data_IF_194523198080
#
_entry.id   IF_194523198080
#
_cell.length_a   1.000
_cell.length_b   1.000
_cell.length_c   1.000
_cell.angle_alpha   90.00
_cell.angle_beta   90.00
_cell.angle_gamma   90.00
#
_symmetry.space_group_name_H-M   'P 1'
#
loop_
_entity.id
_entity.type
_entity.pdbx_description
1 polymer ?
#
# COMPACT_ATOMS: atom_id res chain seq x y z
N UNK A 1 -8.73 11.26 -2.20
CA UNK A 1 -7.85 10.52 -2.13
C UNK A 1 -7.04 10.18 -3.49
N UNK A 2 -5.42 10.17 -2.58
CA UNK A 2 -4.38 10.46 -3.91
C UNK A 2 -4.49 8.85 -4.57
N UNK A 3 -4.45 9.30 -5.99
CA UNK A 3 -4.52 8.48 -6.74
C UNK A 3 -3.67 7.25 -6.87
N UNK A 4 -2.51 7.13 -6.02
CA UNK A 4 -1.44 6.67 -6.23
C UNK A 4 -1.86 5.59 -5.49
N UNK A 5 -2.26 5.99 -3.96
CA UNK A 5 -3.03 5.17 -3.10
C UNK A 5 -3.86 4.20 -3.60
N UNK A 6 -4.73 4.33 -4.37
CA UNK A 6 -5.55 3.73 -5.19
C UNK A 6 -4.78 2.78 -6.63
N UNK A 7 -3.49 2.88 -6.68
CA UNK A 7 -3.05 2.26 -7.75
C UNK A 7 -2.28 0.98 -7.32
N UNK A 8 -1.83 1.20 -5.87
CA UNK A 8 -1.11 0.29 -5.19
C UNK A 8 -1.76 -0.66 -4.51
N UNK A 9 -3.12 0.26 -4.27
CA UNK A 9 -3.76 -1.68 -3.11
C UNK A 9 -4.39 -2.06 -4.37
N UNK A 10 -4.69 -1.50 -5.77
CA UNK A 10 -5.23 -2.31 -7.46
C UNK A 10 -4.06 -3.27 -7.75
N UNK A 11 -2.87 -2.80 -7.66
CA UNK A 11 -1.88 -2.91 -8.53
C UNK A 11 -1.63 -4.72 -7.34
N UNK A 12 -1.50 -4.65 -5.99
CA UNK A 12 -1.57 -5.58 -4.83
C UNK A 12 -3.05 -6.31 -5.05
N UNK A 13 -3.74 -5.94 -4.68
CA UNK A 13 -5.31 -6.98 -5.11
C UNK A 13 -5.17 -7.54 -6.75
N UNK A 14 -5.14 -7.61 -7.29
CA UNK A 14 -5.77 -7.43 -8.34
C UNK A 14 -4.44 -8.38 -9.33
N UNK A 15 -3.26 -7.82 -9.21
CA UNK A 15 -1.75 -8.34 -9.95
C UNK A 15 -1.38 -9.25 -9.56
N UNK A 16 -1.25 -8.99 -8.10
CA UNK A 16 -0.68 -9.97 -7.04
C UNK A 16 -1.38 -10.69 -5.90
N UNK A 17 -2.57 -11.18 -6.55
CA UNK A 17 -3.83 -11.56 -6.17
C UNK A 17 -3.38 -11.49 -4.18
N UNK A 18 -3.15 -10.52 -3.24
CA UNK A 18 -2.74 -10.25 -2.05
C UNK A 18 -4.02 -9.50 -1.57
N UNK A 19 -4.19 -9.92 -0.07
CA UNK A 19 -5.24 -8.78 0.83
C UNK A 19 -4.31 -8.03 0.97
N UNK A 20 -5.04 -6.92 1.43
CA UNK A 20 -4.19 -5.56 2.06
C UNK A 20 -5.24 -5.13 3.29
N UNK A 21 -4.68 -4.76 4.14
CA UNK A 21 -5.47 -4.11 4.95
C UNK A 21 -5.12 -2.67 5.00
N UNK A 22 -6.00 -1.57 5.16
CA UNK A 22 -5.75 0.03 5.20
C UNK A 22 -5.96 0.49 6.55
N UNK A 23 -4.43 1.22 6.94
CA UNK A 23 -4.93 1.46 8.27
C UNK A 23 -5.35 3.53 8.35
N UNK A 24 -5.65 3.67 9.14
CA UNK A 24 -5.98 5.50 9.03
C UNK A 24 -4.54 5.50 10.84
N UNK A 25 -3.50 5.66 10.49
CA UNK A 25 -2.85 6.42 11.21
C UNK A 25 -2.45 7.74 11.45
N UNK A 26 -1.89 8.61 12.53
CA UNK A 26 -1.75 9.76 12.62
C UNK A 26 0.14 9.60 12.89
N UNK A 27 0.71 10.64 12.06
CA UNK A 27 2.03 11.16 12.01
C UNK A 27 2.55 11.25 13.36
N UNK A 28 3.47 10.63 14.41
CA UNK A 28 3.81 11.05 15.47
C UNK A 28 4.55 12.55 15.67
N UNK A 29 5.63 12.67 14.06
CA UNK A 29 5.86 14.00 14.38
C UNK A 29 4.97 15.52 14.11
N UNK A 30 4.56 15.03 12.86
CA UNK A 30 3.57 16.14 12.30
C UNK A 30 2.05 16.67 12.88
N UNK A 31 1.55 15.52 13.59
CA UNK A 31 0.04 15.20 14.27
C UNK A 31 -0.70 15.09 12.69
N UNK A 32 -0.55 14.69 11.53
CA UNK A 32 -1.03 14.86 10.00
C UNK A 32 -1.84 13.09 10.07
N UNK A 33 -2.83 13.31 9.60
CA UNK A 33 -3.82 11.93 9.33
C UNK A 33 -3.09 11.58 8.46
N UNK A 34 -2.60 10.37 8.03
CA UNK A 34 -1.95 9.43 7.28
C UNK A 34 -2.72 7.85 6.69
N UNK A 35 -2.93 7.37 5.81
CA UNK A 35 -3.67 6.55 5.32
C UNK A 35 -2.22 5.39 4.96
N UNK A 36 -2.24 4.12 5.41
CA UNK A 36 -1.27 3.34 4.83
C UNK A 36 -2.04 2.19 4.49
N UNK A 37 -1.30 1.36 3.66
CA UNK A 37 -1.58 0.06 3.01
C UNK A 37 -0.93 -0.84 3.91
N UNK A 38 -1.24 -2.26 4.12
CA UNK A 38 -0.27 -3.21 4.94
C UNK A 38 -0.76 -4.48 3.96
N UNK A 39 0.14 -5.25 3.61
CA UNK A 39 -0.12 -6.16 2.90
C UNK A 39 1.11 -7.23 3.51
N UNK A 40 0.53 -8.70 3.49
CA UNK A 40 2.05 -9.40 3.87
C UNK A 40 2.50 -10.11 2.31
N UNK A 41 3.37 -10.57 2.10
CA UNK A 41 4.01 -11.26 0.60
C UNK A 41 5.37 -11.05 0.60
N UNK A 42 5.52 -12.26 -0.45
CA UNK A 42 6.87 -12.79 -0.71
C UNK A 42 8.02 -11.56 -1.19
N UNK A 43 9.16 -12.13 -0.78
CA UNK A 43 9.99 -10.79 -1.49
C UNK A 43 10.25 -10.53 -3.04
N UNK A 44 10.15 -11.32 -3.55
CA UNK A 44 9.51 -11.44 -5.02
C UNK A 44 8.37 -10.51 -5.60
N UNK A 45 6.96 -10.74 -4.71
CA UNK A 45 6.06 -10.12 -5.23
C UNK A 45 6.40 -8.08 -4.49
N UNK A 46 6.75 -7.96 -3.60
CA UNK A 46 7.60 -6.62 -3.45
C UNK A 46 8.45 -6.14 -4.24
N UNK A 47 9.54 -6.96 -4.77
CA UNK A 47 10.21 -6.12 -6.04
C UNK A 47 9.37 -5.83 -7.29
N UNK A 48 8.14 -6.67 -7.46
CA UNK A 48 7.33 -6.26 -8.54
C UNK A 48 6.34 -5.12 -8.78
N UNK A 49 6.39 -5.05 -7.03
CA UNK A 49 5.65 -3.58 -6.83
C UNK A 49 5.95 -2.55 -7.15
N UNK A 50 7.54 -2.25 -6.69
CA UNK A 50 8.23 -1.52 -6.69
C UNK A 50 8.40 -0.87 -7.83
N UNK A 51 8.76 -1.57 -8.78
CA UNK A 51 8.47 -1.54 -10.68
C UNK A 51 7.47 -0.61 -10.81
N UNK A 52 6.44 -0.66 -9.98
CA UNK A 52 5.14 -0.25 -10.46
C UNK A 52 4.90 1.19 -9.79
N UNK A 53 5.82 1.55 -8.86
CA UNK A 53 6.04 2.61 -7.99
C UNK A 53 7.21 4.06 -8.74
#
# INVERSE_FOLDING_TARGET
MSVQFASITAKINNDLKRGATIFNGTGAYTGESKKMVYAVMSRRELEILKQHI
#
